data_IF_366959117292
#
_entry.id   IF_366959117292
#
_cell.length_a   1.000
_cell.length_b   1.000
_cell.length_c   1.000
_cell.angle_alpha   90.00
_cell.angle_beta   90.00
_cell.angle_gamma   90.00
#
_symmetry.space_group_name_H-M   'P 1'
#
loop_
_entity.id
_entity.type
_entity.pdbx_description
1 polymer ?
#
# COMPACT_ATOMS: atom_id res chain seq x y z
N UNK A 1 19.58 11.21 -35.49
CA UNK A 1 20.39 9.89 -34.03
C UNK A 1 21.03 10.28 -32.96
N UNK A 2 21.99 10.65 -33.69
CA UNK A 2 23.46 10.74 -32.39
C UNK A 2 22.82 11.67 -30.99
N UNK A 3 22.07 12.75 -31.47
CA UNK A 3 21.59 13.82 -29.62
C UNK A 3 20.84 12.87 -29.20
N UNK A 4 19.66 12.50 -30.03
CA UNK A 4 18.71 11.73 -29.41
C UNK A 4 18.79 10.29 -28.00
N UNK A 5 20.02 9.23 -29.03
CA UNK A 5 20.29 8.37 -28.29
C UNK A 5 21.31 8.74 -27.14
N UNK A 6 21.72 9.82 -27.36
CA UNK A 6 22.56 10.86 -25.90
C UNK A 6 21.26 11.23 -24.82
N UNK A 7 20.11 11.41 -24.82
CA UNK A 7 19.54 12.40 -24.39
C UNK A 7 18.60 11.18 -23.56
N UNK A 8 18.62 9.91 -24.53
CA UNK A 8 17.66 8.61 -24.06
C UNK A 8 18.38 7.85 -23.07
N UNK A 9 19.55 8.00 -23.68
CA UNK A 9 20.60 6.97 -22.25
C UNK A 9 20.88 7.89 -21.05
N UNK A 10 21.14 9.06 -21.22
CA UNK A 10 21.06 10.30 -20.05
C UNK A 10 19.64 9.61 -19.04
N UNK A 11 18.68 10.33 -19.71
CA UNK A 11 17.34 9.92 -19.16
C UNK A 11 17.50 8.45 -18.47
N UNK A 12 17.92 7.34 -18.76
CA UNK A 12 17.68 6.25 -18.13
C UNK A 12 18.41 5.97 -16.62
N UNK A 13 19.56 6.61 -17.20
CA UNK A 13 20.71 6.69 -15.94
C UNK A 13 20.42 7.29 -14.70
N UNK A 14 19.62 8.59 -15.36
CA UNK A 14 18.65 9.49 -14.36
C UNK A 14 17.97 8.78 -13.16
N UNK A 15 17.02 8.07 -14.41
CA UNK A 15 16.07 7.67 -13.69
C UNK A 15 16.09 6.33 -12.47
N UNK A 16 17.51 5.65 -13.24
CA UNK A 16 18.12 4.42 -12.21
C UNK A 16 18.41 5.35 -11.09
N UNK A 17 19.65 6.29 -11.10
CA UNK A 17 19.92 7.14 -9.89
C UNK A 17 18.80 7.76 -8.94
N UNK A 18 17.47 8.24 -9.58
CA UNK A 18 16.34 8.22 -8.71
C UNK A 18 15.59 7.02 -8.06
N UNK A 19 16.02 5.96 -8.61
CA UNK A 19 15.05 5.03 -7.70
C UNK A 19 15.94 4.63 -6.82
N UNK A 20 17.73 4.36 -6.68
CA UNK A 20 18.59 3.92 -5.67
C UNK A 20 18.27 5.16 -4.83
N UNK A 21 18.67 6.11 -5.04
CA UNK A 21 18.47 7.27 -4.15
C UNK A 21 17.39 7.09 -3.46
N UNK A 22 15.84 6.68 -3.46
CA UNK A 22 14.96 6.45 -2.89
C UNK A 22 14.20 7.72 -2.71
N UNK A 23 14.69 8.71 -3.85
CA UNK A 23 13.94 9.74 -4.05
C UNK A 23 12.67 9.85 -5.21
N UNK A 24 12.51 8.95 -6.19
CA UNK A 24 11.22 8.04 -6.37
C UNK A 24 10.63 6.92 -5.81
N UNK A 25 9.44 6.53 -6.15
CA UNK A 25 9.82 5.35 -5.82
C UNK A 25 9.68 4.53 -6.65
N UNK A 26 10.15 3.17 -6.51
CA UNK A 26 10.44 1.96 -7.41
C UNK A 26 9.60 2.19 -8.60
N UNK A 27 8.22 1.84 -7.85
CA UNK A 27 6.86 1.79 -9.07
C UNK A 27 6.81 2.66 -9.89
N UNK A 28 6.98 4.06 -9.82
CA UNK A 28 7.45 4.90 -10.40
C UNK A 28 8.70 4.90 -11.44
N UNK A 29 9.51 4.79 -10.58
CA UNK A 29 11.25 5.30 -11.08
C UNK A 29 11.63 4.12 -12.51
N UNK A 30 10.70 2.75 -12.00
CA UNK A 30 11.34 1.73 -12.72
C UNK A 30 10.46 1.91 -14.14
N UNK A 31 9.20 1.61 -14.33
CA UNK A 31 8.61 2.17 -16.09
C UNK A 31 9.22 3.15 -16.79
N UNK A 32 10.07 4.46 -15.95
CA UNK A 32 10.25 5.88 -16.74
C UNK A 32 11.57 5.28 -17.49
N UNK A 33 12.47 4.65 -16.59
CA UNK A 33 13.77 4.02 -16.80
C UNK A 33 13.37 2.84 -18.42
N UNK A 34 12.68 2.11 -18.09
CA UNK A 34 12.65 0.91 -19.30
C UNK A 34 11.86 1.87 -20.23
N UNK A 35 11.07 2.84 -20.12
CA UNK A 35 10.66 3.95 -21.24
C UNK A 35 11.48 4.33 -21.75
N UNK A 36 12.32 5.23 -21.40
CA UNK A 36 13.70 5.59 -21.88
C UNK A 36 14.86 4.71 -22.58
N UNK A 37 15.16 3.40 -22.05
CA UNK A 37 15.99 2.12 -22.61
C UNK A 37 15.00 1.60 -23.70
N UNK A 38 14.12 1.43 -23.74
CA UNK A 38 12.56 1.18 -25.14
C UNK A 38 13.15 2.44 -26.22
N UNK A 39 13.25 2.98 -25.95
CA UNK A 39 13.46 4.58 -26.65
C UNK A 39 14.58 4.76 -27.40
N UNK A 40 15.70 4.47 -26.79
CA UNK A 40 17.31 4.20 -26.97
C UNK A 40 17.03 2.96 -27.97
N UNK A 41 16.30 1.35 -27.53
CA UNK A 41 16.59 0.28 -28.16
C UNK A 41 15.76 0.51 -30.02
N UNK A 42 14.66 1.68 -29.84
CA UNK A 42 14.20 2.31 -31.26
C UNK A 42 15.08 2.80 -31.97
N UNK A 43 16.21 3.92 -31.39
CA UNK A 43 16.98 4.64 -31.91
C UNK A 43 17.93 3.66 -32.53
N UNK A 44 18.04 2.61 -32.03
CA UNK A 44 19.10 1.85 -32.51
C UNK A 44 18.84 0.77 -33.88
N UNK A 45 17.31 0.32 -33.72
CA UNK A 45 17.17 -0.66 -34.71
C UNK A 45 16.95 0.17 -35.75
N UNK A 46 16.39 1.71 -35.62
CA UNK A 46 16.60 2.18 -36.84
C UNK A 46 17.68 2.78 -37.51
N UNK A 47 18.62 3.21 -36.59
CA UNK A 47 20.01 3.38 -37.61
C UNK A 47 20.55 2.20 -37.80
N UNK A 48 20.45 1.28 -37.34
CA UNK A 48 20.66 -0.11 -37.95
C UNK A 48 19.69 -0.58 -39.53
N UNK A 49 18.71 -0.36 -39.35
CA UNK A 49 17.86 -0.65 -40.55
C UNK A 49 18.37 0.63 -41.93
N UNK A 50 18.28 1.90 -41.54
CA UNK A 50 18.92 2.93 -42.26
C UNK A 50 20.44 2.82 -42.96
N UNK A 51 21.15 2.05 -42.15
CA UNK A 51 22.64 1.53 -42.51
C UNK A 51 22.69 0.24 -43.57
N UNK A 52 21.33 -0.46 -43.88
CA UNK A 52 21.16 -1.66 -44.33
C UNK A 52 21.40 -2.94 -43.18
N UNK A 53 21.69 -2.68 -42.40
CA UNK A 53 21.63 -4.39 -41.35
C UNK A 53 20.42 -4.52 -40.55
N UNK A 54 19.52 -5.19 -41.87
CA UNK A 54 18.43 -5.40 -41.36
C UNK A 54 18.38 -6.69 -40.17
N UNK A 55 19.17 -7.32 -39.97
CA UNK A 55 19.27 -8.05 -39.55
C UNK A 55 19.73 -7.72 -37.65
N UNK A 56 20.14 -7.12 -37.42
CA UNK A 56 20.84 -5.84 -36.28
C UNK A 56 19.42 -5.24 -35.79
N UNK A 57 18.79 -4.66 -36.59
CA UNK A 57 17.35 -4.10 -37.03
C UNK A 57 16.38 -4.74 -36.32
N UNK A 58 15.99 -6.07 -36.68
CA UNK A 58 15.43 -6.43 -35.91
C UNK A 58 15.17 -7.24 -34.31
N UNK A 59 16.55 -7.51 -34.41
CA UNK A 59 17.28 -8.06 -33.08
C UNK A 59 16.75 -6.95 -31.76
N UNK A 60 17.23 -5.03 -32.18
CA UNK A 60 16.88 -4.63 -31.47
C UNK A 60 15.29 -3.99 -30.98
N UNK A 61 14.99 -4.21 -31.92
CA UNK A 61 13.40 -3.77 -32.13
C UNK A 61 12.29 -5.37 -31.18
N UNK A 62 13.02 -6.48 -31.50
CA UNK A 62 12.63 -7.70 -30.88
C UNK A 62 12.74 -7.47 -29.51
N UNK A 63 13.95 -6.52 -29.16
CA UNK A 63 14.48 -6.40 -27.43
C UNK A 63 13.54 -5.20 -26.72
N UNK A 64 13.40 -4.28 -27.70
CA UNK A 64 12.29 -3.52 -27.55
C UNK A 64 11.03 -3.93 -26.71
N UNK A 65 10.23 -4.32 -27.91
CA UNK A 65 9.30 -5.04 -27.68
C UNK A 65 9.16 -6.09 -26.54
N UNK A 66 9.99 -6.44 -26.27
CA UNK A 66 9.78 -7.94 -25.54
C UNK A 66 10.15 -6.79 -23.90
N UNK A 67 11.11 -5.93 -23.63
CA UNK A 67 10.87 -4.82 -22.75
C UNK A 67 9.73 -4.07 -22.22
N UNK A 68 8.99 -3.88 -23.66
CA UNK A 68 7.75 -2.99 -23.26
C UNK A 68 6.63 -4.31 -22.68
N UNK A 69 6.56 -5.13 -23.23
CA UNK A 69 5.81 -6.41 -22.97
C UNK A 69 5.84 -6.60 -21.18
N UNK A 70 6.95 -6.75 -21.06
CA UNK A 70 6.92 -6.80 -19.41
C UNK A 70 7.06 -5.25 -18.65
N UNK A 71 7.15 -4.17 -19.18
CA UNK A 71 7.05 -3.20 -18.46
C UNK A 71 5.43 -2.80 -18.29
N UNK A 72 4.62 -3.06 -19.36
CA UNK A 72 3.26 -3.06 -19.52
C UNK A 72 2.59 -4.64 -18.80
N UNK A 73 3.29 -5.54 -18.40
CA UNK A 73 3.29 -6.59 -17.92
C UNK A 73 3.22 -6.04 -16.22
N UNK A 74 3.82 -5.27 -15.98
CA UNK A 74 4.44 -5.16 -14.57
C UNK A 74 3.51 -3.84 -14.15
N UNK A 75 3.06 -2.81 -14.88
CA UNK A 75 2.33 -1.81 -14.68
C UNK A 75 0.75 -2.32 -14.59
N UNK A 76 0.39 -2.83 -15.31
CA UNK A 76 -0.98 -3.82 -15.07
C UNK A 76 -0.93 -4.57 -14.27
N UNK A 77 0.00 -5.70 -13.87
CA UNK A 77 -0.10 -5.86 -12.18
C UNK A 77 -0.01 -5.18 -11.38
N UNK A 78 0.60 -3.93 -11.27
CA UNK A 78 0.49 -2.87 -10.37
C UNK A 78 -0.75 -2.29 -10.59
N UNK A 79 -1.25 -2.34 -11.45
CA UNK A 79 -2.52 -1.31 -11.77
C UNK A 79 -3.75 -2.22 -11.10
N UNK A 80 -3.27 -3.59 -11.69
CA UNK A 80 -4.47 -4.68 -11.50
C UNK A 80 -3.95 -4.90 -9.65
N UNK A 81 -2.73 -4.93 -8.87
CA UNK A 81 -2.86 -5.06 -8.04
C UNK A 81 -3.90 -3.90 -6.87
N UNK A 82 -3.71 -2.58 -7.46
CA UNK A 82 -4.49 -1.80 -6.69
C UNK A 82 -5.52 -1.41 -6.99
N UNK A 83 -6.13 -2.17 -8.31
CA UNK A 83 -7.72 -1.93 -9.05
C UNK A 83 -8.49 -3.60 -8.26
N UNK A 84 -7.72 -4.43 -7.59
CA UNK A 84 -8.47 -5.74 -7.77
C UNK A 84 -8.62 -5.75 -5.72
N UNK A 85 -7.86 -4.63 -5.17
CA UNK A 85 -8.71 -4.21 -3.97
C UNK A 85 -10.06 -3.50 -4.12
N UNK A 86 -10.80 -3.64 -5.35
CA UNK A 86 -12.39 -3.37 -5.46
C UNK A 86 -13.00 -4.48 -6.45
N UNK A 87 -12.48 -5.52 -6.44
CA UNK A 87 -13.17 -6.73 -7.28
C UNK A 87 -12.30 -8.38 -7.12
N UNK A 88 -12.81 -9.02 -6.62
CA UNK A 88 -13.09 -11.00 -6.54
C UNK A 88 -12.02 -11.44 -6.91
N UNK A 89 -11.90 -12.48 -5.79
CA UNK A 89 -10.89 -13.49 -5.41
C UNK A 89 -10.63 -14.29 -6.09
N UNK A 90 -9.31 -14.94 -6.40
CA UNK A 90 -8.91 -16.25 -5.89
C UNK A 90 -8.42 -16.75 -5.71
N UNK A 91 -8.90 -17.59 -4.68
CA UNK A 91 -8.24 -18.45 -3.65
C UNK A 91 -7.35 -18.02 -2.55
N UNK A 92 -7.10 -16.63 -1.92
CA UNK A 92 -6.51 -16.11 -0.91
C UNK A 92 -7.20 -15.27 -0.27
N UNK A 93 -7.50 -15.61 0.70
CA UNK A 93 -8.11 -14.85 2.07
C UNK A 93 -8.23 -13.45 1.84
N UNK A 94 -9.18 -12.83 0.73
CA UNK A 94 -9.82 -11.51 0.60
C UNK A 94 -9.55 -10.68 2.00
N UNK A 95 -8.56 -9.75 2.68
CA UNK A 95 -8.92 -9.16 3.91
C UNK A 95 -10.20 -8.38 3.56
N UNK A 96 -11.16 -8.80 4.35
CA UNK A 96 -12.44 -7.53 4.63
C UNK A 96 -12.42 -6.26 3.84
N UNK A 97 -11.19 -5.88 5.04
CA UNK A 97 -10.92 -4.66 4.47
C UNK A 97 -9.43 -4.06 4.05
N UNK A 98 -9.54 -3.02 2.84
CA UNK A 98 -8.41 -2.17 2.82
C UNK A 98 -7.51 -1.79 3.18
N UNK A 99 -6.17 -1.90 3.28
CA UNK A 99 -5.24 -1.50 4.31
C UNK A 99 -5.50 -0.06 4.39
N UNK A 100 -5.99 0.72 3.52
CA UNK A 100 -6.68 2.14 3.77
C UNK A 100 -7.55 2.73 4.76
N UNK A 101 -8.93 1.40 4.59
CA UNK A 101 -9.41 1.43 5.89
C UNK A 101 -9.37 0.94 7.14
N UNK A 102 -7.78 0.17 7.08
CA UNK A 102 -7.31 -0.47 8.55
C UNK A 102 -6.73 1.05 9.10
N UNK A 103 -6.11 1.88 8.25
CA UNK A 103 -5.06 2.87 8.40
C UNK A 103 -6.30 4.39 8.90
N UNK A 104 -7.63 4.19 7.99
CA UNK A 104 -8.35 5.12 8.40
C UNK A 104 -9.19 4.44 10.20
N UNK A 105 -9.11 3.33 10.07
CA UNK A 105 -9.37 2.81 11.53
C UNK A 105 -8.34 3.05 12.87
N UNK A 106 -7.20 2.91 12.53
CA UNK A 106 -6.42 3.27 13.00
C UNK A 106 -6.07 4.49 13.41
N UNK A 107 -6.30 5.63 12.93
CA UNK A 107 -6.43 7.07 12.86
C UNK A 107 -7.34 7.75 13.74
N UNK A 108 -8.27 7.13 13.64
CA UNK A 108 -9.33 6.85 15.03
C UNK A 108 -8.99 6.39 16.46
N UNK A 109 -8.70 5.36 16.00
CA UNK A 109 -8.09 5.52 17.92
C UNK A 109 -6.73 5.60 18.11
N UNK A 110 -5.97 6.27 17.32
CA UNK A 110 -4.80 7.42 17.44
C UNK A 110 -5.14 8.69 18.35
N UNK A 111 -6.36 8.87 17.59
CA UNK A 111 -6.50 10.55 18.12
C UNK A 111 -7.54 10.68 18.85
N UNK A 112 -8.10 9.12 19.60
CA UNK A 112 -9.08 8.82 20.86
C UNK A 112 -7.93 8.39 22.03
N UNK A 113 -7.07 8.15 21.41
CA UNK A 113 -5.88 7.91 22.57
C UNK A 113 -5.09 8.96 23.15
N UNK A 114 -4.63 9.91 22.11
CA UNK A 114 -4.48 11.06 22.44
C UNK A 114 -5.23 11.86 23.71
N UNK A 115 -6.62 12.24 23.37
CA UNK A 115 -7.75 12.64 23.70
C UNK A 115 -8.32 11.93 24.99
N UNK A 116 -8.09 10.84 25.23
CA UNK A 116 -9.22 10.21 26.52
C UNK A 116 -8.61 8.94 27.41
N UNK A 117 -7.28 8.93 26.54
CA UNK A 117 -6.25 7.99 27.75
C UNK A 117 -4.78 8.69 28.05
N UNK A 118 -5.25 9.23 28.76
CA UNK A 118 -4.39 10.15 29.44
C UNK A 118 -3.45 8.92 30.26
N UNK A 119 -2.21 9.41 30.10
CA UNK A 119 -1.38 8.46 31.36
C UNK A 119 -1.16 6.91 30.21
N UNK A 120 -1.78 7.03 29.31
CA UNK A 120 -1.13 5.68 28.59
C UNK A 120 -0.59 5.87 27.40
N UNK A 121 0.59 4.62 26.89
CA UNK A 121 1.76 5.01 26.06
C UNK A 121 1.28 3.88 24.80
N UNK A 122 0.73 4.46 23.69
CA UNK A 122 0.75 2.93 22.43
C UNK A 122 1.55 3.02 22.14
N UNK A 123 2.18 1.33 22.31
CA UNK A 123 3.46 0.26 21.27
C UNK A 123 3.02 -0.23 19.90
N UNK A 124 2.07 -0.86 19.86
CA UNK A 124 1.25 -1.25 18.50
C UNK A 124 0.06 -1.24 18.70
N UNK A 125 -0.68 -1.01 17.22
CA UNK A 125 -1.84 -1.25 17.13
C UNK A 125 -1.57 -1.69 15.56
N UNK A 126 -2.81 -2.87 15.20
CA UNK A 126 -2.91 -3.93 14.00
C UNK A 126 -4.24 -4.18 14.17
N UNK A 127 -4.48 -4.63 12.99
CA UNK A 127 -5.89 -5.36 12.48
C UNK A 127 -6.16 -6.30 13.28
N UNK A 128 -7.05 -6.80 13.74
CA UNK A 128 -7.43 -8.01 14.49
C UNK A 128 -7.27 -9.53 13.72
N UNK A 129 -7.75 -9.35 12.00
CA UNK A 129 -8.48 -10.06 11.26
C UNK A 129 -9.92 -10.13 11.28
N UNK A 130 -10.10 -11.05 10.03
CA UNK A 130 -11.38 -11.01 9.43
C UNK A 130 -12.17 -11.98 10.15
N UNK A 131 -12.10 -12.85 10.78
CA UNK A 131 -12.26 -14.10 11.80
C UNK A 131 -12.69 -12.41 13.15
N UNK A 132 -12.16 -12.47 13.75
CA UNK A 132 -12.43 -11.21 14.72
C UNK A 132 -13.49 -10.56 14.20
N UNK A 133 -13.05 -9.78 13.61
CA UNK A 133 -14.20 -8.87 13.36
C UNK A 133 -15.74 -9.35 12.82
N UNK A 134 -15.74 -10.35 12.14
CA UNK A 134 -16.42 -11.30 11.79
C UNK A 134 -17.47 -11.44 12.96
N UNK A 135 -16.86 -11.93 13.95
CA UNK A 135 -17.37 -12.61 15.67
C UNK A 135 -18.05 -10.88 16.43
N UNK A 136 -17.69 -9.91 15.82
CA UNK A 136 -18.11 -8.64 16.45
C UNK A 136 -18.83 -8.13 15.69
N UNK A 137 -19.92 -8.55 14.58
CA UNK A 137 -20.79 -8.32 14.14
C UNK A 137 -22.18 -7.77 14.59
N UNK A 138 -22.15 -8.00 15.78
CA UNK A 138 -23.37 -7.82 16.59
C UNK A 138 -22.96 -6.00 16.88
N UNK A 139 -22.17 -5.60 16.96
CA UNK A 139 -21.72 -4.05 17.16
C UNK A 139 -22.27 -3.39 16.63
N UNK A 140 -22.33 -3.67 14.89
CA UNK A 140 -22.95 -3.39 13.53
C UNK A 140 -24.28 -2.93 13.92
N UNK A 141 -24.94 -4.26 14.14
CA UNK A 141 -26.91 -3.78 14.74
C UNK A 141 -27.28 -3.21 15.69
N UNK A 142 -25.95 -2.94 16.63
CA UNK A 142 -26.33 -2.33 18.28
C UNK A 142 -26.28 -0.90 18.06
N UNK A 143 -25.44 -0.94 16.85
CA UNK A 143 -25.04 0.71 17.09
C UNK A 143 -25.58 0.91 15.04
N UNK A 144 -26.58 0.42 14.90
CA UNK A 144 -27.59 1.20 13.26
C UNK A 144 -26.42 1.27 12.39
N UNK A 145 -25.47 0.64 12.24
CA UNK A 145 -24.17 0.49 11.39
C UNK A 145 -23.90 -0.54 10.51
N UNK A 146 -23.00 -0.41 9.52
CA UNK A 146 -23.54 -1.63 8.64
C UNK A 146 -22.46 -2.54 8.51
N UNK A 147 -20.95 -1.75 8.94
CA UNK A 147 -19.79 -2.78 9.19
C UNK A 147 -18.73 -2.77 10.53
N UNK A 148 -17.92 -3.58 11.08
CA UNK A 148 -17.76 -3.74 12.42
C UNK A 148 -16.11 -3.92 11.84
N UNK A 149 -15.15 -3.12 12.55
CA UNK A 149 -14.12 -3.50 12.15
C UNK A 149 -13.24 -3.67 13.62
N UNK A 150 -12.20 -4.59 14.15
CA UNK A 150 -11.49 -4.66 15.71
C UNK A 150 -10.16 -4.46 15.05
N UNK A 151 -9.34 -3.76 16.03
CA UNK A 151 -8.22 -3.37 16.33
C UNK A 151 -7.59 -4.03 17.59
N UNK A 152 -6.65 -4.50 17.40
CA UNK A 152 -5.91 -5.23 18.43
C UNK A 152 -4.52 -4.47 18.89
N UNK A 153 -4.36 -3.95 20.18
CA UNK A 153 -3.12 -2.90 20.59
C UNK A 153 -2.48 -3.39 21.40
N UNK A 154 -1.49 -2.93 21.88
CA UNK A 154 -0.29 -3.06 23.03
C UNK A 154 0.06 -1.83 23.32
N UNK A 155 -0.22 -1.37 24.71
CA UNK A 155 0.34 -0.43 25.28
C UNK A 155 0.83 -0.79 26.84
N UNK A 156 1.21 0.62 27.53
CA UNK A 156 1.94 0.77 28.64
C UNK A 156 0.86 1.95 29.64
N UNK A 157 0.59 1.47 30.34
CA UNK A 157 -0.28 2.25 31.66
C UNK A 157 0.86 3.00 32.83
N UNK A 158 1.46 4.08 33.00
CA UNK A 158 2.07 4.99 33.75
C UNK A 158 1.49 4.92 35.17
N UNK A 159 2.60 5.45 36.11
CA UNK A 159 2.31 5.44 37.72
C UNK A 159 0.84 6.23 37.87
N UNK A 160 0.06 6.98 37.36
CA UNK A 160 -0.90 7.89 37.64
C UNK A 160 -2.05 7.41 37.24
N UNK A 161 -2.75 7.73 38.33
CA UNK A 161 -4.02 6.81 38.99
C UNK A 161 -5.31 7.91 38.82
N UNK A 162 -5.23 7.50 36.86
CA UNK A 162 -6.33 7.84 36.30
C UNK A 162 -7.60 7.82 36.15
N UNK A 163 -9.20 7.20 35.61
CA UNK A 163 -9.93 7.13 36.27
C UNK A 163 -10.05 5.99 36.57
N UNK A 164 -9.30 4.97 37.19
CA UNK A 164 -8.80 3.88 37.80
C UNK A 164 -9.69 2.34 37.10
N UNK A 165 -10.00 2.28 35.79
CA UNK A 165 -10.25 1.49 35.20
C UNK A 165 -9.16 0.41 34.74
N UNK A 166 -7.93 1.14 34.61
CA UNK A 166 -6.64 0.68 34.49
C UNK A 166 -5.62 0.32 35.31
N UNK A 167 -5.06 -0.90 35.50
CA UNK A 167 -4.21 -0.80 36.39
C UNK A 167 -2.78 -0.21 35.95
N UNK A 168 -2.13 0.62 36.72
CA UNK A 168 -0.82 1.57 36.82
C UNK A 168 0.22 0.55 36.80
N UNK A 169 1.73 1.27 35.76
CA UNK A 169 2.73 0.58 36.17
C UNK A 169 2.32 -1.10 35.05
N UNK A 170 1.37 -1.04 34.18
CA UNK A 170 1.13 -2.23 33.50
C UNK A 170 1.28 -1.85 31.97
N UNK A 171 0.86 -3.16 31.58
CA UNK A 171 1.20 -3.47 30.05
C UNK A 171 0.13 -4.31 29.49
N UNK A 172 -0.82 -3.61 28.61
CA UNK A 172 -2.10 -4.13 28.57
C UNK A 172 -1.51 -4.96 26.72
N UNK A 173 -1.85 -5.99 26.56
CA UNK A 173 -1.81 -6.54 25.34
C UNK A 173 -3.10 -7.12 24.82
N UNK A 174 -3.07 -7.19 23.71
CA UNK A 174 -4.36 -7.93 22.80
C UNK A 174 -5.89 -6.95 23.06
N UNK A 175 -5.63 -6.05 23.67
CA UNK A 175 -6.94 -4.94 23.92
C UNK A 175 -7.41 -4.68 22.54
N UNK A 176 -8.35 -5.04 22.74
CA UNK A 176 -9.83 -5.25 21.19
C UNK A 176 -9.78 -3.08 21.30
N UNK A 177 -10.01 -2.65 20.32
CA UNK A 177 -10.86 -1.35 20.14
C UNK A 177 -11.76 -2.39 18.34
N UNK A 178 -13.18 -1.33 19.15
CA UNK A 178 -14.36 -2.05 18.13
C UNK A 178 -14.74 -0.43 17.55
N UNK A 179 -14.89 -0.85 16.42
CA UNK A 179 -15.16 0.05 15.32
C UNK A 179 -16.66 0.14 14.47
N UNK A 180 -17.28 1.17 14.45
CA UNK A 180 -18.06 1.19 13.11
C UNK A 180 -18.52 1.94 12.19
N UNK A 181 -18.89 1.64 10.90
CA UNK A 181 -19.27 2.64 10.06
C UNK A 181 -20.62 2.07 9.42
N UNK A 182 -21.32 3.55 8.78
CA UNK A 182 -22.35 3.27 8.26
C UNK A 182 -21.84 3.74 6.42
N UNK A 183 -22.47 2.75 5.44
CA UNK A 183 -22.59 2.92 3.84
C UNK A 183 -20.85 3.53 3.87
N UNK A 184 -19.89 2.82 4.30
CA UNK A 184 -18.64 2.71 3.97
C UNK A 184 -18.55 4.16 4.33
N UNK A 185 -18.72 5.37 5.38
CA UNK A 185 -18.44 6.58 6.02
C UNK A 185 -17.41 6.41 6.57
N UNK A 186 -17.33 7.57 7.71
CA UNK A 186 -16.23 7.41 8.72
C UNK A 186 -16.61 6.19 9.83
N UNK A 187 -15.34 5.70 10.07
CA UNK A 187 -14.90 4.98 11.18
C UNK A 187 -15.49 5.79 12.61
N UNK A 188 -16.26 5.17 13.48
CA UNK A 188 -16.53 5.51 14.76
C UNK A 188 -16.21 4.42 15.54
N UNK A 189 -15.23 4.60 17.01
CA UNK A 189 -15.02 4.13 17.80
C UNK A 189 -16.48 3.66 19.18
N UNK A 190 -16.77 2.46 18.90
CA UNK A 190 -18.13 2.44 20.11
C UNK A 190 -17.66 1.60 21.35
N UNK A 191 -16.82 0.50 21.14
CA UNK A 191 -16.17 0.36 22.64
C UNK A 191 -14.47 -0.22 21.81
N UNK A 192 -14.40 -0.84 23.32
CA UNK A 192 -12.64 -1.57 23.45
C UNK A 192 -12.76 -2.08 24.81
N UNK A 193 -11.94 -3.43 25.26
CA UNK A 193 -11.65 -4.05 25.78
C UNK A 193 -11.55 -5.69 25.81
N UNK A 194 -11.54 -6.09 26.34
CA UNK A 194 -11.05 -8.06 26.72
C UNK A 194 -12.20 -8.61 26.02
#
# INVERSE_FOLDING_TARGET
MRKLRLIFSILTVVFASLGLAKILSYDISLPLMFVSMILTFLVWSKECYDKGSKRDSYIFLGVAIFIAAITAFNIISNFSSKENNAGIQNGETVQMYSQEEINSAIDVIKKEFEKDWKGCTLKEIHYAGDKVSKEHQEFAERYNADEVIVLVSTFDVDESDGDGSLNPNSTYTDWNWILVRKNGGKWKHVDHGY
#
